data_IF_889253204194
#
_entry.id   IF_889253204194
#
_cell.length_a   1.000
_cell.length_b   1.000
_cell.length_c   1.000
_cell.angle_alpha   90.00
_cell.angle_beta   90.00
_cell.angle_gamma   90.00
#
_symmetry.space_group_name_H-M   'P 1'
#
loop_
_entity.id
_entity.type
_entity.pdbx_description
1 polymer ?
#
# COMPACT_ATOMS: atom_id res chain seq x y z
N UNK A 1 -16.77 26.41 -5.65
CA UNK A 1 -16.37 25.63 -6.51
C UNK A 1 -16.65 24.06 -5.73
N UNK A 2 -17.69 23.49 -6.32
CA UNK A 2 -18.54 22.31 -5.12
C UNK A 2 -18.06 21.33 -4.83
N UNK A 3 -18.04 20.81 -3.78
CA UNK A 3 -17.10 19.33 -2.71
C UNK A 3 -17.64 18.77 -3.45
N UNK A 4 -18.49 18.45 -4.11
CA UNK A 4 -19.50 17.12 -4.84
C UNK A 4 -18.98 16.65 -6.23
N UNK A 5 -18.84 18.01 -6.87
CA UNK A 5 -18.03 17.78 -7.76
C UNK A 5 -16.74 16.95 -8.00
N UNK A 6 -16.26 17.64 -7.08
CA UNK A 6 -14.39 17.83 -6.52
C UNK A 6 -14.24 15.37 -6.37
N UNK A 7 -15.23 15.47 -5.53
CA UNK A 7 -15.45 13.86 -5.16
C UNK A 7 -15.67 12.51 -5.93
N UNK A 8 -17.00 13.57 -6.63
CA UNK A 8 -17.58 12.65 -8.26
C UNK A 8 -15.90 12.56 -8.97
N UNK A 9 -15.16 13.94 -9.40
CA UNK A 9 -13.96 13.40 -10.35
C UNK A 9 -13.09 12.42 -9.63
N UNK A 10 -12.53 12.53 -8.27
CA UNK A 10 -11.76 11.65 -7.93
C UNK A 10 -12.38 10.39 -7.78
N UNK A 11 -13.17 9.88 -7.28
CA UNK A 11 -13.94 8.41 -7.66
C UNK A 11 -14.07 7.96 -8.83
N UNK A 12 -14.63 8.63 -10.20
CA UNK A 12 -13.98 8.47 -11.18
C UNK A 12 -12.58 7.68 -11.86
N UNK A 13 -12.46 8.50 -11.23
CA UNK A 13 -10.38 8.57 -11.59
C UNK A 13 -9.97 7.12 -10.48
N UNK A 14 -10.77 7.32 -9.33
CA UNK A 14 -10.05 5.75 -9.11
C UNK A 14 -11.14 4.66 -9.54
N UNK A 15 -12.04 4.90 -10.00
CA UNK A 15 -12.69 3.29 -10.84
C UNK A 15 -11.83 3.16 -11.77
N UNK A 16 -11.31 4.23 -12.82
CA UNK A 16 -10.87 3.70 -14.08
C UNK A 16 -9.14 3.51 -13.58
N UNK A 17 -8.64 3.32 -12.50
CA UNK A 17 -7.28 2.69 -12.04
C UNK A 17 -7.40 1.48 -11.51
N UNK A 18 -8.66 1.09 -10.83
CA UNK A 18 -8.74 -0.56 -10.25
C UNK A 18 -9.75 -0.78 -11.17
N UNK A 19 -10.45 -0.31 -12.26
CA UNK A 19 -10.67 -1.64 -13.41
C UNK A 19 -10.13 -1.71 -14.87
N UNK A 20 -9.24 -0.42 -14.46
CA UNK A 20 -8.23 -0.57 -15.88
C UNK A 20 -7.08 -1.37 -16.24
N UNK A 21 -5.72 -1.46 -17.22
CA UNK A 21 -4.87 -2.29 -17.30
C UNK A 21 -3.94 -1.89 -16.26
N UNK A 22 -4.08 -0.91 -15.98
CA UNK A 22 -3.01 -0.56 -14.50
C UNK A 22 -3.27 -1.24 -12.89
N UNK A 23 -4.39 -2.03 -12.84
CA UNK A 23 -4.91 -2.88 -11.99
C UNK A 23 -3.65 -3.88 -11.13
N UNK A 24 -2.87 -4.33 -12.48
CA UNK A 24 -1.81 -5.26 -11.78
C UNK A 24 -0.74 -4.45 -11.20
N UNK A 25 -0.34 -3.36 -11.25
CA UNK A 25 0.37 -2.39 -10.70
C UNK A 25 -0.15 -1.76 -9.22
N UNK A 26 -1.87 -1.53 -8.48
CA UNK A 26 -2.16 -1.63 -7.47
C UNK A 26 -2.11 -2.25 -6.57
N UNK A 27 -1.24 -1.64 -5.49
CA UNK A 27 -1.08 -2.45 -4.17
C UNK A 27 -1.78 -2.06 -3.05
N UNK A 28 -1.91 -2.90 -1.91
CA UNK A 28 -2.22 -2.39 -0.56
C UNK A 28 -1.08 -2.70 0.56
N UNK A 29 -0.65 -1.21 1.30
CA UNK A 29 0.07 -1.63 2.29
C UNK A 29 -0.29 -2.49 3.25
N UNK A 30 0.26 -3.67 3.42
CA UNK A 30 -0.02 -4.38 4.47
C UNK A 30 -0.06 -3.98 6.24
N UNK A 31 0.75 -2.72 6.44
CA UNK A 31 0.72 -1.96 7.63
C UNK A 31 -0.45 -1.03 7.77
N UNK A 32 -1.09 -0.63 6.83
CA UNK A 32 -1.82 0.60 7.10
C UNK A 32 -3.83 0.18 6.10
N UNK A 33 -3.47 -0.26 5.26
CA UNK A 33 -4.51 -1.01 4.12
C UNK A 33 -4.72 0.05 2.75
N UNK A 34 -4.01 0.91 2.78
CA UNK A 34 -3.92 2.27 1.78
C UNK A 34 -3.48 1.32 0.62
N UNK A 35 -3.97 2.00 -0.31
CA UNK A 35 -3.92 1.40 -1.70
C UNK A 35 -3.01 2.06 -2.36
N UNK A 36 -1.73 2.09 -3.43
CA UNK A 36 -0.82 2.24 -3.80
C UNK A 36 -0.77 2.11 -5.13
N UNK A 37 -0.10 2.64 -6.20
CA UNK A 37 0.14 1.81 -7.35
C UNK A 37 1.58 1.88 -7.51
N UNK A 38 2.44 0.78 -7.38
CA UNK A 38 3.79 -0.01 -7.72
C UNK A 38 4.42 0.65 -8.69
N UNK A 39 4.94 1.55 -8.49
CA UNK A 39 6.25 2.26 -9.89
C UNK A 39 7.47 2.22 -9.74
N UNK A 40 7.77 1.29 -8.97
CA UNK A 40 9.38 0.58 -8.51
C UNK A 40 9.88 0.30 -9.97
N UNK A 41 10.78 0.59 -11.10
CA UNK A 41 11.08 -0.60 -11.74
C UNK A 41 11.29 -2.19 -11.75
N UNK A 42 11.34 -2.41 -10.45
CA UNK A 42 10.91 -4.20 -10.43
C UNK A 42 10.20 -4.75 -9.52
N UNK A 43 8.97 -3.37 -9.47
CA UNK A 43 7.65 -3.65 -9.06
C UNK A 43 7.98 -4.73 -7.26
N UNK A 44 9.28 -4.12 -6.65
CA UNK A 44 9.25 -4.54 -5.88
C UNK A 44 9.12 -4.06 -4.39
N UNK A 45 8.44 -2.75 -4.36
CA UNK A 45 8.29 -1.86 -3.53
C UNK A 45 6.65 -2.57 -3.03
N UNK A 46 6.81 -2.91 -1.39
CA UNK A 46 5.13 -3.56 -1.20
C UNK A 46 4.55 -2.61 -0.42
N UNK A 47 5.58 -1.13 -0.10
CA UNK A 47 4.67 -0.23 1.13
C UNK A 47 4.35 0.99 0.49
N UNK A 48 3.42 1.76 0.44
CA UNK A 48 3.22 3.20 -0.37
C UNK A 48 4.38 4.10 0.30
N UNK A 49 4.89 4.17 0.91
CA UNK A 49 5.79 5.05 1.82
C UNK A 49 6.60 4.60 3.16
N UNK A 50 8.57 5.08 2.79
CA UNK A 50 9.01 4.58 3.85
C UNK A 50 8.79 5.40 5.06
N UNK A 51 8.10 6.68 5.08
CA UNK A 51 7.78 7.43 6.48
C UNK A 51 6.95 6.49 7.15
N UNK A 52 5.68 6.42 6.34
CA UNK A 52 4.34 6.22 7.37
C UNK A 52 4.33 4.12 7.40
N UNK A 53 4.75 3.61 6.29
CA UNK A 53 4.55 2.29 6.60
C UNK A 53 6.01 1.57 6.43
N UNK A 54 7.36 2.47 6.40
CA UNK A 54 8.37 1.40 5.99
C UNK A 54 9.35 1.47 7.67
N UNK A 55 9.44 2.35 8.19
CA UNK A 55 9.80 2.55 9.57
C UNK A 55 8.97 1.30 10.50
N UNK A 56 7.58 1.80 10.23
CA UNK A 56 6.65 0.68 11.41
C UNK A 56 7.36 -0.93 10.57
N UNK A 57 7.64 -0.71 9.46
CA UNK A 57 7.88 -2.57 9.01
C UNK A 57 9.45 -2.92 9.45
N UNK A 58 10.27 -1.86 9.60
CA UNK A 58 11.25 -2.11 10.42
C UNK A 58 11.41 -2.33 12.02
N UNK A 59 10.68 -1.87 12.44
CA UNK A 59 10.64 -1.45 14.17
C UNK A 59 10.30 -3.02 14.41
N UNK A 60 8.89 -3.32 13.49
CA UNK A 60 8.16 -4.39 13.97
C UNK A 60 9.21 -5.67 13.32
N UNK A 61 10.33 -5.81 12.76
CA UNK A 61 10.79 -6.65 12.30
C UNK A 61 11.88 -6.62 13.30
N UNK A 62 12.33 -5.53 13.57
CA UNK A 62 13.23 -6.09 14.68
C UNK A 62 12.30 -6.76 16.36
N UNK A 63 11.71 -5.81 16.47
CA UNK A 63 10.86 -6.45 17.95
C UNK A 63 10.69 -7.71 17.21
N UNK A 64 10.21 -8.71 16.40
CA UNK A 64 9.95 -10.14 16.29
C UNK A 64 11.43 -10.68 16.23
N UNK A 65 12.79 -9.81 15.79
CA UNK A 65 13.45 -10.74 16.11
C UNK A 65 14.61 -10.44 17.59
N UNK A 66 14.01 -9.57 18.35
CA UNK A 66 14.18 -9.63 19.78
C UNK A 66 13.30 -10.23 20.65
N UNK A 67 12.44 -10.53 20.01
CA UNK A 67 11.14 -11.51 20.43
C UNK A 67 11.60 -13.13 20.82
N UNK A 68 11.91 -13.44 19.69
CA UNK A 68 12.61 -14.64 19.07
C UNK A 68 11.66 -15.24 18.07
N UNK A 69 10.12 -14.49 17.91
CA UNK A 69 9.08 -14.48 17.26
C UNK A 69 9.44 -15.40 15.90
N UNK A 70 9.71 -16.25 15.70
CA UNK A 70 9.53 -17.12 14.34
C UNK A 70 8.17 -16.35 14.04
N UNK A 71 7.88 -16.08 13.19
CA UNK A 71 6.66 -15.77 12.05
C UNK A 71 6.32 -16.91 10.96
N UNK A 72 5.60 -18.03 11.99
CA UNK A 72 4.74 -18.88 11.07
C UNK A 72 3.68 -18.07 10.14
N UNK A 73 4.24 -18.32 8.75
CA UNK A 73 3.69 -17.60 7.65
C UNK A 73 2.29 -18.43 7.89
N UNK A 74 0.51 -17.73 8.04
CA UNK A 74 -0.42 -18.15 8.12
C UNK A 74 -0.92 -18.35 6.08
N UNK A 75 -1.52 -19.36 6.25
CA UNK A 75 -1.75 -19.71 4.70
C UNK A 75 -2.70 -18.51 4.23
#
# INVERSE_FOLDING_TARGET
MDNRVRVARIGASAIDLLTGPRLDRSRECPGCGWLFIGGSRNRSRRLFSMETCGNRSKDRRQQNRARGVSMRTVP
#
